data_IF_758933025061
#
_entry.id   IF_758933025061
#
_cell.length_a   1.000
_cell.length_b   1.000
_cell.length_c   1.000
_cell.angle_alpha   90.00
_cell.angle_beta   90.00
_cell.angle_gamma   90.00
#
_symmetry.space_group_name_H-M   'P 1'
#
loop_
_entity.id
_entity.type
_entity.pdbx_description
1 polymer ?
#
# COMPACT_ATOMS: atom_id res chain seq x y z
N UNK A 1 19.56 12.54 -7.91
CA UNK A 1 18.67 12.15 -8.10
C UNK A 1 17.60 11.65 -8.48
N UNK A 2 18.12 11.77 -8.20
CA UNK A 2 17.06 11.43 -8.35
C UNK A 2 16.47 11.38 -8.85
N UNK A 3 16.27 10.71 -8.57
CA UNK A 3 15.30 10.78 -8.64
C UNK A 3 14.60 10.30 -9.12
N UNK A 4 14.80 9.78 -9.31
CA UNK A 4 13.87 9.43 -9.10
C UNK A 4 12.95 9.53 -9.26
N UNK A 5 12.71 9.37 -9.46
CA UNK A 5 11.83 9.14 -9.59
C UNK A 5 10.84 9.12 -9.88
N UNK A 6 10.96 9.29 -9.78
CA UNK A 6 10.08 9.58 -10.29
C UNK A 6 9.00 8.82 -10.84
N UNK A 7 8.97 8.28 -11.51
CA UNK A 7 7.92 7.95 -12.23
C UNK A 7 7.38 6.92 -11.47
N UNK A 8 7.85 6.41 -10.49
CA UNK A 8 7.44 4.95 -9.45
C UNK A 8 7.06 5.52 -8.42
N UNK A 9 6.31 7.49 -8.74
CA UNK A 9 5.50 7.52 -7.29
C UNK A 9 4.29 6.62 -7.29
N UNK A 10 4.40 5.95 -6.13
CA UNK A 10 2.76 5.07 -5.68
C UNK A 10 2.37 5.38 -4.30
N UNK A 11 1.31 6.74 -4.07
CA UNK A 11 1.28 7.24 -2.82
C UNK A 11 0.41 6.24 -2.26
N UNK A 12 -0.63 5.64 -3.05
CA UNK A 12 -1.66 4.49 -2.27
C UNK A 12 -0.76 3.04 -1.75
N UNK A 13 -1.04 2.97 -0.43
CA UNK A 13 -0.73 1.94 -0.21
C UNK A 13 -1.79 0.98 0.78
N UNK A 14 -1.56 -0.83 0.33
CA UNK A 14 -2.11 -1.33 1.16
C UNK A 14 -1.39 -2.29 2.45
N UNK A 15 -1.70 -1.89 3.24
CA UNK A 15 -0.94 -2.21 4.55
C UNK A 15 -1.85 -3.17 5.54
N UNK A 16 -0.80 -4.38 6.32
CA UNK A 16 -1.42 -5.23 6.76
C UNK A 16 -1.49 -5.19 8.06
N UNK A 17 -2.40 -5.28 9.02
CA UNK A 17 -2.35 -4.86 10.43
C UNK A 17 -2.11 -6.37 11.26
N UNK A 18 -0.68 -6.18 12.00
CA UNK A 18 -0.26 -6.94 12.71
C UNK A 18 -0.99 -7.17 14.30
N UNK A 19 -1.13 -7.87 14.43
CA UNK A 19 -1.52 -8.50 16.01
C UNK A 19 -0.35 -7.28 17.43
N UNK A 20 0.56 -6.92 16.91
CA UNK A 20 1.56 -6.28 18.30
C UNK A 20 1.62 -5.03 17.44
N UNK A 21 0.34 -4.52 17.08
CA UNK A 21 0.14 -2.49 16.20
C UNK A 21 1.68 -2.33 15.83
N UNK A 22 2.01 -3.89 14.73
CA UNK A 22 3.01 -3.62 14.01
C UNK A 22 2.09 -3.34 12.57
N UNK A 23 2.50 -2.90 11.18
CA UNK A 23 2.09 -2.24 10.66
C UNK A 23 3.27 -2.45 8.87
N UNK A 24 3.02 -3.10 8.41
CA UNK A 24 3.84 -3.77 7.05
C UNK A 24 3.42 -3.37 5.69
N UNK A 25 3.91 -2.88 4.86
CA UNK A 25 2.94 -2.43 3.21
C UNK A 25 3.28 -3.61 2.88
N UNK A 26 2.29 -3.99 2.33
CA UNK A 26 2.29 -5.61 0.88
C UNK A 26 1.91 -5.20 -0.50
N UNK A 27 2.04 -3.85 -0.56
CA UNK A 27 2.11 -3.58 -1.88
C UNK A 27 1.18 -1.72 -2.29
N UNK A 28 1.96 -1.51 -3.11
CA UNK A 28 1.99 0.08 -3.48
C UNK A 28 1.43 0.17 -4.63
N UNK A 29 0.62 1.35 -5.33
CA UNK A 29 -0.29 1.45 -6.22
C UNK A 29 -0.44 3.12 -6.72
N UNK A 30 -0.50 3.31 -7.98
CA UNK A 30 -0.35 5.02 -8.42
C UNK A 30 -1.75 5.72 -7.69
N UNK A 31 -2.70 4.60 -8.01
CA UNK A 31 -3.71 5.13 -7.98
C UNK A 31 -4.71 4.62 -7.10
N UNK A 32 -5.85 5.01 -6.69
CA UNK A 32 -6.58 5.01 -5.71
C UNK A 32 -7.74 3.43 -5.83
N UNK A 33 -7.87 3.72 -7.19
CA UNK A 33 -8.79 2.74 -7.76
C UNK A 33 -7.82 1.27 -7.69
N UNK A 34 -6.83 1.13 -8.22
CA UNK A 34 -5.70 -0.35 -8.58
C UNK A 34 -5.87 -0.70 -6.91
N UNK A 35 -5.65 0.45 -5.80
CA UNK A 35 -5.26 -0.17 -4.57
C UNK A 35 -6.55 -0.88 -4.25
N UNK A 36 -8.05 0.02 -4.28
CA UNK A 36 -8.99 -0.88 -3.71
C UNK A 36 -9.23 -2.14 -4.43
N UNK A 37 -9.26 -2.63 -5.75
CA UNK A 37 -8.88 -3.36 -6.47
C UNK A 37 -8.33 -4.94 -6.27
N UNK A 38 -7.51 -4.02 -5.69
CA UNK A 38 -6.04 -5.05 -5.16
C UNK A 38 -6.64 -5.73 -3.68
N UNK A 39 -7.31 -4.42 -2.97
CA UNK A 39 -7.48 -5.23 -1.34
C UNK A 39 -8.77 -5.83 -1.27
N UNK A 40 -9.88 -5.76 -2.81
CA UNK A 40 -10.48 -7.05 -2.86
C UNK A 40 -10.49 -7.93 -2.92
N UNK A 41 -9.06 -8.59 -4.24
CA UNK A 41 -7.96 -9.83 -4.36
C UNK A 41 -7.95 -9.96 -2.75
N UNK A 42 -7.06 -9.49 -1.69
CA UNK A 42 -6.67 -9.82 -0.47
C UNK A 42 -7.48 -10.17 0.38
N UNK A 43 -8.73 -9.38 0.54
CA UNK A 43 -9.80 -9.85 1.80
C UNK A 43 -10.37 -11.09 1.05
N UNK A 44 -10.57 -11.55 -0.46
CA UNK A 44 -10.97 -13.11 -0.78
C UNK A 44 -10.20 -13.69 -0.09
N UNK A 45 -8.57 -13.85 -0.67
CA UNK A 45 -8.05 -15.05 -0.62
C UNK A 45 -7.54 -14.98 0.95
N UNK A 46 -7.92 -13.94 1.72
CA UNK A 46 -7.00 -13.82 3.38
C UNK A 46 -8.14 -13.17 3.77
N UNK A 47 -9.32 -13.93 4.25
CA UNK A 47 -9.91 -13.40 4.86
C UNK A 47 -9.47 -13.18 6.62
N UNK A 48 -9.20 -13.78 6.87
CA UNK A 48 -8.66 -13.57 8.35
C UNK A 48 -7.52 -12.06 8.53
N UNK A 49 -6.59 -12.07 7.75
CA UNK A 49 -6.15 -10.92 7.58
C UNK A 49 -7.00 -9.31 7.53
N UNK A 50 -6.01 -8.28 8.29
CA UNK A 50 -6.75 -7.32 8.64
C UNK A 50 -5.65 -6.28 7.49
N UNK A 51 -6.26 -5.71 6.76
CA UNK A 51 -5.88 -4.86 5.52
C UNK A 51 -5.95 -3.14 5.34
N UNK A 52 -5.50 -2.43 5.32
CA UNK A 52 -5.54 -0.97 5.14
C UNK A 52 -5.26 -0.27 3.65
N UNK A 53 -6.05 0.76 3.43
CA UNK A 53 -5.48 1.50 1.98
C UNK A 53 -5.13 2.94 2.88
N UNK A 54 -3.95 3.15 2.60
CA UNK A 54 -3.08 4.46 3.27
C UNK A 54 -2.76 5.12 2.20
N UNK A 55 -3.11 6.76 2.38
CA UNK A 55 -2.53 7.41 1.30
C UNK A 55 -1.01 7.85 2.18
N UNK A 56 0.07 7.35 1.44
CA UNK A 56 1.46 7.19 2.16
C UNK A 56 2.10 8.02 0.73
N UNK A 57 2.86 9.32 0.69
CA UNK A 57 3.80 9.64 -0.55
C UNK A 57 5.57 10.33 0.52
N UNK A 58 5.78 9.55 1.12
CA UNK A 58 7.13 9.36 1.86
C UNK A 58 8.15 8.74 1.22
N UNK A 59 7.81 8.30 -0.08
CA UNK A 59 8.93 7.72 -0.84
C UNK A 59 9.68 9.07 -1.54
N UNK A 60 9.32 10.19 -1.56
CA UNK A 60 10.21 11.12 -1.72
C UNK A 60 10.82 11.26 -1.37
N UNK A 61 11.46 10.97 -0.23
CA UNK A 61 12.49 11.21 -0.13
C UNK A 61 13.44 11.91 0.04
N UNK A 62 13.73 12.05 0.53
CA UNK A 62 14.51 11.96 0.69
C UNK A 62 15.03 12.43 -0.05
#
# INVERSE_FOLDING_TARGET
MVNRMNGNNRPWAIVRLLPNAQVYIVARFRNRQDAHDHLRVLNRFMPAAAFEIIFDEEETER
#
